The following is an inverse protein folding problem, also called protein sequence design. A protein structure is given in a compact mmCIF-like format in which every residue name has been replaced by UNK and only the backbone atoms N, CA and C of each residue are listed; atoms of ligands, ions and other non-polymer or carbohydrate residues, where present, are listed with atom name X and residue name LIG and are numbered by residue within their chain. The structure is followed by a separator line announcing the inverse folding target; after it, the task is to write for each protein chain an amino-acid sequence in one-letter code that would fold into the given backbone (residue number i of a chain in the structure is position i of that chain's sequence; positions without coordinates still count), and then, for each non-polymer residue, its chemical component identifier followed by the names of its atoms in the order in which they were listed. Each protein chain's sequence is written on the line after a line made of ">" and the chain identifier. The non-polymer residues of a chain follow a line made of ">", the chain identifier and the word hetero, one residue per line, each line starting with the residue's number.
data_IF_759582744318
#
_entry.id   IF_759582744318
#
_cell.length_a   1.000
_cell.length_b   1.000
_cell.length_c   1.000
_cell.angle_alpha   90.00
_cell.angle_beta   90.00
_cell.angle_gamma   90.00
#
_symmetry.space_group_name_H-M   'P 1'
#
loop_
_entity.id
_entity.type
_entity.pdbx_description
1 polymer ?
#
# COMPACT_ATOMS: atom_id res chain seq x y z
N UNK A 1 -8.89 -11.26 -8.82
CA UNK A 1 -7.82 -11.31 -7.64
C UNK A 1 -6.72 -10.46 -8.69
N UNK A 2 -6.75 -9.50 -8.20
CA UNK A 2 -5.16 -8.26 -8.79
C UNK A 2 -3.64 -9.08 -8.49
N UNK A 3 -2.63 -8.83 -9.42
CA UNK A 3 -1.18 -9.34 -8.90
C UNK A 3 -0.94 -7.95 -8.58
N UNK A 4 0.50 -7.92 -7.66
CA UNK A 4 0.98 -6.41 -7.21
C UNK A 4 1.00 -5.60 -8.36
N UNK A 5 1.31 -5.82 -9.25
CA UNK A 5 1.72 -4.92 -10.59
C UNK A 5 0.27 -4.26 -11.18
N UNK A 6 -0.84 -5.28 -11.41
CA UNK A 6 -2.00 -4.76 -11.54
C UNK A 6 -2.61 -4.03 -10.33
N UNK A 7 -2.25 -4.35 -9.03
CA UNK A 7 -2.55 -2.77 -8.24
C UNK A 7 -1.78 -1.55 -8.44
N UNK A 8 -0.09 -2.08 -8.24
CA UNK A 8 0.42 -0.91 -8.56
C UNK A 8 0.25 0.28 -9.80
N UNK A 9 -0.20 -0.53 -11.13
CA UNK A 9 -0.71 0.19 -12.37
C UNK A 9 -2.36 0.85 -11.87
N UNK A 10 -2.95 0.09 -11.07
CA UNK A 10 -4.01 1.06 -10.86
C UNK A 10 -3.92 2.18 -9.79
N UNK A 11 -3.16 2.01 -9.08
CA UNK A 11 -2.86 3.16 -7.73
C UNK A 11 -2.35 4.11 -9.19
N UNK A 12 -1.33 3.73 -9.69
CA UNK A 12 -0.63 5.11 -10.20
C UNK A 12 -1.53 5.72 -11.39
N UNK A 13 -2.74 4.82 -12.22
CA UNK A 13 -3.21 5.81 -12.91
C UNK A 13 -4.41 6.63 -11.94
N UNK A 14 -4.76 6.20 -10.59
CA UNK A 14 -5.44 7.32 -9.81
C UNK A 14 -5.03 8.13 -9.09
N UNK A 15 -3.18 8.06 -8.77
CA UNK A 15 -2.52 9.05 -8.66
C UNK A 15 -2.51 10.09 -9.80
N UNK A 16 -2.25 9.72 -10.76
CA UNK A 16 -2.33 10.79 -12.40
C UNK A 16 -4.09 11.51 -11.93
N UNK A 17 -5.04 10.47 -12.28
CA UNK A 17 -6.58 10.82 -12.59
C UNK A 17 -6.73 11.71 -11.46
N UNK A 18 -6.57 11.41 -10.97
CA UNK A 18 -7.46 11.90 -9.29
C UNK A 18 -8.55 12.27 -9.11
N UNK A 19 -9.47 10.73 -9.09
CA UNK A 19 -10.62 10.98 -9.65
C UNK A 19 -11.31 11.50 -7.55
N UNK A 20 -12.32 11.89 -7.64
CA UNK A 20 -13.01 12.77 -6.40
C UNK A 20 -13.21 11.23 -5.51
N UNK A 21 -13.59 11.90 -4.14
CA UNK A 21 -13.30 10.63 -3.27
C UNK A 21 -12.45 9.27 -3.50
N UNK A 22 -11.58 9.62 -4.09
CA UNK A 22 -10.25 8.51 -3.87
C UNK A 22 -9.52 8.47 -2.57
N UNK A 23 -9.42 7.55 -1.58
CA UNK A 23 -8.80 6.95 -0.43
C UNK A 23 -7.36 7.14 -0.94
N UNK A 24 -6.94 7.13 -1.84
CA UNK A 24 -5.17 6.72 -2.65
C UNK A 24 -4.98 8.15 -2.51
N UNK A 25 -5.97 8.92 -3.41
CA UNK A 25 -5.46 10.35 -3.60
C UNK A 25 -5.45 11.60 -2.48
N UNK A 26 -6.59 11.20 -1.08
CA UNK A 26 -6.31 11.98 0.16
C UNK A 26 -5.07 11.40 0.80
N UNK A 27 -4.58 10.05 0.84
CA UNK A 27 -3.48 9.78 1.09
C UNK A 27 -1.74 10.72 0.86
N UNK A 28 -1.88 10.31 -0.61
CA UNK A 28 -1.03 11.06 -1.44
C UNK A 28 -1.10 12.49 -1.02
N UNK A 29 -1.85 13.31 -1.21
CA UNK A 29 -1.65 14.58 -0.63
C UNK A 29 -1.58 14.81 1.07
N UNK A 30 -1.60 14.07 1.59
CA UNK A 30 -1.79 14.06 3.49
C UNK A 30 0.02 14.20 3.20
N UNK A 31 0.58 13.31 2.48
CA UNK A 31 1.94 13.12 1.82
C UNK A 31 3.13 12.23 3.41
N UNK A 32 4.26 11.82 2.53
CA UNK A 32 4.66 10.64 2.77
C UNK A 32 4.80 10.33 4.74
N UNK A 33 4.77 11.33 5.38
CA UNK A 33 4.42 11.00 7.08
C UNK A 33 3.20 10.72 7.39
N UNK A 34 2.49 10.82 6.59
CA UNK A 34 0.80 10.17 7.10
C UNK A 34 0.82 8.47 6.20
N UNK A 35 1.45 8.83 4.93
CA UNK A 35 1.63 7.08 4.73
C UNK A 35 2.10 6.09 5.10
N UNK A 36 3.41 7.06 5.48
CA UNK A 36 4.61 6.26 6.61
C UNK A 36 3.56 5.18 7.95
N UNK A 37 3.02 6.33 8.97
CA UNK A 37 2.50 6.26 10.28
C UNK A 37 1.54 4.89 9.62
N UNK A 38 0.81 5.01 8.29
CA UNK A 38 -0.14 3.74 8.16
C UNK A 38 0.82 2.55 7.71
N UNK A 39 2.03 2.67 7.36
CA UNK A 39 3.10 1.22 6.82
C UNK A 39 3.16 0.68 8.30
N UNK A 40 3.47 1.62 9.09
CA UNK A 40 3.97 0.75 10.52
C UNK A 40 2.97 0.40 10.99
N UNK A 41 1.44 0.88 11.16
CA UNK A 41 0.42 0.60 12.10
C UNK A 41 -0.11 -1.10 11.08
N UNK A 42 -0.46 -1.26 9.87
CA UNK A 42 -0.20 -2.19 9.29
C UNK A 42 0.40 -3.49 9.50
N UNK A 43 1.51 -3.29 9.59
CA UNK A 43 3.47 -4.19 10.29
C UNK A 43 2.75 -4.17 11.18
N UNK A 44 2.38 -3.79 12.83
CA UNK A 44 1.90 -4.10 14.03
C UNK A 44 0.99 -5.31 13.56
N UNK A 45 -0.38 -4.51 13.09
CA UNK A 45 -1.43 -5.07 12.67
C UNK A 45 -1.34 -7.07 12.08
N UNK A 46 -0.66 -6.71 10.85
CA UNK A 46 0.29 -7.81 10.46
C UNK A 46 0.66 -9.06 11.32
N UNK A 47 1.84 -8.12 12.22
CA UNK A 47 2.42 -9.37 12.95
C UNK A 47 1.05 -9.78 14.66
N UNK A 48 0.29 -8.96 14.56
CA UNK A 48 -0.51 -9.69 15.28
C UNK A 48 -1.81 -10.59 14.67
N UNK A 49 -2.05 -10.08 14.05
CA UNK A 49 -2.90 -11.37 12.70
C UNK A 49 -2.11 -12.37 12.93
N UNK A 50 -0.78 -12.46 12.26
CA UNK A 50 -0.04 -13.95 11.92
C UNK A 50 0.09 -14.54 13.38
N UNK A 51 0.65 -13.68 14.40
CA UNK A 51 0.30 -14.70 15.63
C UNK A 51 -0.63 -15.42 16.59
N UNK A 52 -1.98 -14.44 16.48
CA UNK A 52 -3.20 -14.55 17.08
C UNK A 52 -4.83 -14.66 15.98
N UNK A 53 -4.74 -14.77 14.94
CA UNK A 53 -6.05 -14.34 14.23
C UNK A 53 -5.79 -15.22 13.40
N UNK A 54 -7.04 -15.31 12.50
CA UNK A 54 -7.22 -16.60 11.09
C UNK A 54 -6.16 -16.25 10.13
N UNK A 55 -6.00 -17.20 9.34
CA UNK A 55 -5.43 -16.99 8.12
C UNK A 55 -6.21 -15.78 7.34
N UNK A 56 -7.28 -16.28 7.43
CA UNK A 56 -7.75 -15.10 6.62
C UNK A 56 -8.01 -13.24 6.92
N UNK A 57 -7.85 -13.61 8.19
CA UNK A 57 -7.62 -11.78 9.06
C UNK A 57 -6.24 -11.63 8.67
N UNK A 58 -5.01 -12.47 8.69
CA UNK A 58 -3.83 -12.22 8.20
C UNK A 58 -3.49 -11.63 7.18
N UNK A 59 -4.64 -12.58 6.06
CA UNK A 59 -4.26 -12.39 4.62
C UNK A 59 -4.98 -10.52 4.23
N UNK A 60 -5.96 -10.92 5.10
CA UNK A 60 -6.19 -8.80 5.34
C UNK A 60 -5.35 -7.74 5.15
N UNK A 61 -4.92 -8.12 6.67
CA UNK A 61 -3.78 -6.98 6.97
C UNK A 61 -2.69 -6.76 5.72
N UNK A 62 -1.83 -8.22 5.31
CA UNK A 62 -1.08 -8.18 4.73
C UNK A 62 -1.21 -7.79 3.16
N UNK A 63 -2.79 -7.88 2.96
CA UNK A 63 -3.45 -6.78 1.58
C UNK A 63 -3.31 -5.05 1.97
N UNK A 64 -3.65 -4.82 3.24
CA UNK A 64 -3.44 -3.22 3.66
C UNK A 64 -2.06 -3.02 3.78
N UNK A 65 -1.43 -3.68 4.29
CA UNK A 65 0.01 -3.73 4.11
C UNK A 65 0.79 -3.38 2.88
N UNK A 66 0.46 -4.34 1.70
CA UNK A 66 0.93 -3.99 0.48
C UNK A 66 0.59 -2.98 0.06
N UNK A 67 -1.08 -2.59 -0.12
CA UNK A 67 -1.27 -1.76 -0.74
C UNK A 67 -0.52 -0.38 0.07
N UNK A 68 -0.81 0.32 1.01
CA UNK A 68 0.20 0.97 1.47
C UNK A 68 1.78 1.41 1.44
N UNK A 69 2.39 0.21 1.25
CA UNK A 69 3.96 -0.08 0.73
C UNK A 69 3.76 0.99 -0.85
N UNK A 70 2.92 0.58 -1.49
CA UNK A 70 2.67 0.75 -3.07
C UNK A 70 2.11 2.24 -3.04
N UNK A 71 1.27 2.61 -1.84
CA UNK A 71 1.19 4.53 -1.61
C UNK A 71 2.63 4.92 -1.91
N UNK A 72 3.15 4.89 -0.64
CA UNK A 72 4.55 5.30 -0.39
C UNK A 72 5.88 5.42 -1.37
N UNK A 73 5.15 4.47 -2.17
CA UNK A 73 6.58 4.14 -3.82
C UNK A 73 5.83 5.18 -4.38
N UNK A 74 4.73 5.46 -4.59
CA UNK A 74 4.26 6.67 -5.35
C UNK A 74 4.46 7.79 -5.08
N UNK A 75 4.11 8.12 -3.55
CA UNK A 75 4.55 9.52 -2.87
C UNK A 75 6.06 9.46 -2.70
N UNK A 76 6.82 8.69 -3.17
CA UNK A 76 8.22 8.82 -3.52
C UNK A 76 8.72 8.68 -4.74
N UNK A 77 7.85 8.16 -5.23
CA UNK A 77 8.16 8.35 -7.32
C UNK A 77 9.07 7.36 -7.83
N UNK A 78 8.46 6.42 -6.66
CA UNK A 78 9.66 5.01 -6.93
C UNK A 78 9.28 3.79 -7.94
N UNK A 79 9.41 3.25 -8.75
CA UNK A 79 8.90 2.56 -9.50
C UNK A 79 9.19 0.95 -9.32
N UNK A 80 7.87 0.12 -9.37
CA UNK A 80 8.21 -1.47 -9.35
C UNK A 80 9.63 -2.42 -9.54
N UNK A 81 10.19 -1.63 -10.68
CA UNK A 81 11.76 -1.82 -10.77
C UNK A 81 12.67 -1.30 -9.95
N UNK A 82 12.32 -0.36 -9.54
CA UNK A 82 13.30 0.03 -8.51
C UNK A 82 13.53 -0.54 -6.54
N UNK A 83 11.83 -0.92 -6.81
CA UNK A 83 11.97 -2.23 -5.45
C UNK A 83 12.82 -3.39 -5.57
N UNK A 84 12.14 -3.89 -7.14
CA UNK A 84 12.32 -5.31 -7.64
C UNK A 84 14.13 -6.18 -8.24
N UNK A 85 14.71 -4.91 -8.65
CA UNK A 85 15.71 -5.16 -8.04
C UNK A 85 17.15 -5.31 -7.15
N UNK A 86 15.89 -5.19 -6.01
CA UNK A 86 16.62 -5.67 -4.81
C UNK A 86 16.29 -7.10 -4.58
N UNK A 87 15.05 -7.72 -5.21
CA UNK A 87 14.56 -9.15 -4.91
C UNK A 87 15.73 -10.66 -5.21
#
# INVERSE_FOLDING_TARGET
>A
MKTFEELFAELSEKARSRPEGSGTVAQLDAGVHAIGKKVVEEAAEVWMAAEYESDENAAEEISQLLYHLQVLMLARGLRLEDVYKHL
#
